data_IF_004566644666
#
_entry.id   IF_004566644666
#
_cell.length_a   1.000
_cell.length_b   1.000
_cell.length_c   1.000
_cell.angle_alpha   90.00
_cell.angle_beta   90.00
_cell.angle_gamma   90.00
#
_symmetry.space_group_name_H-M   'P 1'
#
loop_
_entity.id
_entity.type
_entity.pdbx_description
1 polymer ?
#
# COMPACT_ATOMS: atom_id res chain seq x y z
N UNK A 1 -19.27 22.64 59.24
CA UNK A 1 -18.31 21.13 58.69
C UNK A 1 -18.96 20.25 57.79
N UNK A 2 -19.15 20.25 56.45
CA UNK A 2 -20.03 19.12 55.87
C UNK A 2 -18.77 18.16 55.50
N UNK A 3 -19.72 16.78 56.25
CA UNK A 3 -18.87 15.62 55.40
C UNK A 3 -18.96 15.06 54.68
N UNK A 4 -18.43 15.26 53.57
CA UNK A 4 -18.42 14.40 52.13
C UNK A 4 -18.40 12.32 52.07
N UNK A 5 -19.33 12.02 51.92
CA UNK A 5 -19.33 10.26 51.83
C UNK A 5 -18.19 10.16 51.14
N UNK A 6 -17.28 9.38 51.46
CA UNK A 6 -15.92 9.10 50.02
C UNK A 6 -16.50 7.22 49.76
N UNK A 7 -16.62 6.68 48.56
CA UNK A 7 -16.48 5.09 48.27
C UNK A 7 -15.65 4.58 48.88
N UNK A 8 -16.05 3.32 49.89
CA UNK A 8 -15.48 2.54 50.52
C UNK A 8 -13.88 2.02 50.03
N UNK A 9 -12.65 2.59 50.75
CA UNK A 9 -11.44 1.96 50.16
C UNK A 9 -10.65 3.45 48.97
N UNK A 10 -11.24 4.36 49.25
CA UNK A 10 -10.67 5.73 48.96
C UNK A 10 -9.84 5.74 49.76
N UNK A 11 -8.47 6.41 48.99
CA UNK A 11 -7.23 6.38 49.76
C UNK A 11 -6.76 8.01 48.97
N UNK A 12 -5.57 9.23 49.86
CA UNK A 12 -5.15 10.28 49.73
C UNK A 12 -3.90 9.84 49.60
N UNK A 13 -3.26 8.23 49.76
CA UNK A 13 -2.13 8.24 49.82
C UNK A 13 -0.86 8.96 50.83
N UNK A 14 -1.65 9.84 51.68
CA UNK A 14 -1.03 11.15 52.53
C UNK A 14 -0.59 12.05 51.70
N UNK A 15 -1.33 12.53 50.63
CA UNK A 15 -1.13 13.63 49.51
C UNK A 15 -2.05 14.28 49.33
N UNK A 16 -2.33 15.51 50.05
CA UNK A 16 -3.49 16.42 50.01
C UNK A 16 -3.77 16.86 48.94
N UNK A 17 -4.83 16.68 48.48
CA UNK A 17 -5.45 16.88 47.38
C UNK A 17 -5.67 15.81 46.60
N UNK A 18 -5.18 14.34 46.95
CA UNK A 18 -5.19 13.27 45.90
C UNK A 18 -6.37 12.53 46.20
N UNK A 19 -7.16 12.36 45.53
CA UNK A 19 -8.27 11.80 45.69
C UNK A 19 -8.68 10.03 44.91
N UNK A 20 -7.93 8.80 45.15
CA UNK A 20 -7.80 7.91 44.72
C UNK A 20 -9.24 7.20 44.80
N UNK A 21 -10.37 6.88 44.21
CA UNK A 21 -11.20 6.18 44.22
C UNK A 21 -11.19 4.40 43.91
N UNK A 22 -11.42 3.30 44.53
CA UNK A 22 -11.13 1.91 44.02
C UNK A 22 -11.92 2.11 42.60
N UNK A 23 -11.18 1.42 41.48
CA UNK A 23 -11.56 1.06 40.13
C UNK A 23 -12.51 0.15 40.00
N UNK A 24 -14.32 0.54 39.41
CA UNK A 24 -14.68 -0.75 39.12
C UNK A 24 -14.61 -1.43 38.16
N UNK A 25 -14.89 -3.43 38.16
CA UNK A 25 -14.63 -4.07 37.03
C UNK A 25 -14.93 -3.77 35.67
N UNK A 26 -16.07 -3.11 36.20
CA UNK A 26 -16.87 -2.49 34.51
C UNK A 26 -15.64 -1.73 33.50
N UNK A 27 -14.91 -0.91 35.37
CA UNK A 27 -13.83 0.47 34.32
C UNK A 27 -12.71 -0.66 33.31
N UNK A 28 -12.19 -1.74 34.04
CA UNK A 28 -11.09 -2.25 34.02
C UNK A 28 -11.41 -2.97 32.27
N UNK A 29 -12.55 -3.89 32.36
CA UNK A 29 -13.07 -4.32 31.14
C UNK A 29 -13.36 -3.40 30.04
N UNK A 30 -14.10 -2.02 30.20
CA UNK A 30 -13.97 -1.16 28.98
C UNK A 30 -12.92 -0.40 28.68
N UNK A 31 -11.87 -0.40 29.76
CA UNK A 31 -10.46 -0.02 29.18
C UNK A 31 -9.87 -1.38 28.54
N UNK A 32 -9.72 -2.15 28.28
CA UNK A 32 -8.98 -3.00 27.81
C UNK A 32 -10.14 -3.46 26.14
N UNK A 33 -11.18 -3.85 26.27
CA UNK A 33 -12.39 -3.79 25.25
C UNK A 33 -12.34 -2.35 24.32
N UNK A 34 -12.22 -1.00 24.33
CA UNK A 34 -11.83 0.10 23.69
C UNK A 34 -10.23 0.58 23.38
N UNK A 35 -9.29 0.04 24.77
CA UNK A 35 -8.13 0.32 23.83
C UNK A 35 -7.35 -0.52 23.10
N UNK A 36 -7.65 -1.81 23.31
CA UNK A 36 -7.18 -3.02 23.07
C UNK A 36 -8.23 -3.82 22.00
N UNK A 37 -8.93 -4.05 22.33
CA UNK A 37 -10.20 -5.34 21.05
C UNK A 37 -10.66 -3.94 19.94
N UNK A 38 -10.91 -3.03 20.42
CA UNK A 38 -11.65 -1.87 19.75
C UNK A 38 -10.47 -1.49 18.24
N UNK A 39 -9.45 -1.29 18.85
CA UNK A 39 -8.11 -0.99 18.12
C UNK A 39 -7.30 -2.11 17.29
N UNK A 40 -7.66 -3.23 17.61
CA UNK A 40 -7.29 -4.66 16.61
C UNK A 40 -8.37 -4.41 15.82
N UNK A 41 -9.87 -4.79 16.55
CA UNK A 41 -10.92 -4.24 14.90
C UNK A 41 -10.46 -3.60 14.35
N UNK A 42 -9.94 -2.42 14.18
CA UNK A 42 -10.29 -0.97 13.59
C UNK A 42 -8.93 -1.12 12.72
N UNK A 43 -7.67 -1.82 12.92
CA UNK A 43 -6.39 -1.65 11.98
C UNK A 43 -7.43 -2.33 10.71
N UNK A 44 -6.69 -1.34 9.59
CA UNK A 44 -6.91 -1.00 8.20
C UNK A 44 -6.15 -2.27 7.67
N UNK A 45 -6.80 -2.66 6.60
CA UNK A 45 -6.15 -3.55 5.89
C UNK A 45 -5.85 -3.35 4.88
N UNK A 46 -4.56 -3.51 3.84
CA UNK A 46 -4.35 -3.50 2.99
C UNK A 46 -4.95 -4.25 1.53
N UNK A 47 -5.16 -3.53 0.63
CA UNK A 47 -5.97 -4.44 -0.64
C UNK A 47 -5.14 -5.55 -0.78
N UNK A 48 -5.96 -6.35 -1.10
CA UNK A 48 -5.27 -7.96 -1.10
C UNK A 48 -4.43 -8.56 -0.31
N UNK A 49 -4.95 -8.38 0.90
CA UNK A 49 -3.31 -8.45 2.27
C UNK A 49 -3.52 -9.90 2.90
N UNK A 50 -3.14 -10.61 2.87
CA UNK A 50 -3.30 -12.42 3.00
C UNK A 50 -3.89 -12.42 4.76
N UNK A 51 -4.72 -13.47 5.25
CA UNK A 51 -4.89 -13.03 6.59
C UNK A 51 -3.79 -13.25 7.72
N UNK A 52 -2.94 -14.48 7.02
CA UNK A 52 -1.56 -14.39 7.72
C UNK A 52 -0.85 -12.86 8.27
N UNK A 53 -0.18 -12.74 7.37
CA UNK A 53 0.06 -10.98 7.18
C UNK A 53 -0.93 -10.08 7.88
N UNK A 54 -2.31 -9.86 8.00
CA UNK A 54 -3.15 -9.12 8.46
C UNK A 54 -3.13 -9.10 9.91
N UNK A 55 -2.68 -10.46 10.28
CA UNK A 55 -2.76 -10.64 11.89
C UNK A 55 -1.47 -10.38 12.44
N UNK A 56 -0.60 -10.43 11.41
CA UNK A 56 0.80 -9.81 12.40
C UNK A 56 1.00 -8.30 12.45
N UNK A 57 0.74 -8.10 11.60
CA UNK A 57 -0.12 -6.37 11.03
C UNK A 57 -0.80 -6.05 12.41
N UNK A 58 -1.90 -7.07 12.84
CA UNK A 58 -3.04 -6.42 13.89
C UNK A 58 -1.68 -6.59 15.57
N UNK A 59 -1.64 -7.60 15.46
CA UNK A 59 -0.09 -7.79 16.56
C UNK A 59 0.65 -6.76 16.67
N UNK A 60 1.67 -6.57 15.45
CA UNK A 60 2.28 -5.05 15.52
C UNK A 60 2.23 -4.19 16.01
N UNK A 61 0.35 -3.79 15.41
CA UNK A 61 0.00 -2.42 15.97
C UNK A 61 -0.53 -2.26 17.86
N UNK A 62 -1.01 -3.88 18.16
CA UNK A 62 -1.50 -3.48 19.01
C UNK A 62 0.15 -3.43 20.05
N UNK A 63 1.03 -3.77 19.96
CA UNK A 63 1.93 -3.22 20.43
C UNK A 63 3.27 -1.98 20.25
N UNK A 64 2.66 -1.90 19.03
CA UNK A 64 3.09 -0.47 18.72
C UNK A 64 2.31 0.22 17.31
N UNK A 65 1.83 0.97 18.92
CA UNK A 65 0.39 1.88 17.70
C UNK A 65 0.69 3.13 17.04
N UNK A 66 2.13 3.47 16.60
CA UNK A 66 2.81 3.95 15.39
C UNK A 66 3.05 2.99 14.23
N UNK A 67 2.38 1.66 14.23
CA UNK A 67 2.47 1.24 13.14
C UNK A 67 1.39 0.91 12.55
N UNK A 68 0.13 1.26 13.13
CA UNK A 68 -1.25 0.90 12.97
C UNK A 68 -1.56 2.62 12.25
N UNK A 69 -1.03 3.31 13.03
CA UNK A 69 -1.16 4.95 12.47
C UNK A 69 -0.59 5.14 10.65
N UNK A 70 0.45 4.30 10.63
CA UNK A 70 1.13 4.67 9.11
C UNK A 70 0.24 3.78 7.98
N UNK A 71 -0.67 2.98 8.30
CA UNK A 71 -2.03 2.52 7.63
C UNK A 71 -2.85 3.38 7.69
N UNK A 72 -3.47 4.02 8.64
CA UNK A 72 -4.33 5.32 8.46
C UNK A 72 -3.82 6.28 7.64
N UNK A 73 -3.29 7.22 8.00
CA UNK A 73 -2.43 7.73 7.39
C UNK A 73 -2.45 7.95 6.19
N UNK A 74 -2.00 6.42 5.53
CA UNK A 74 -1.28 6.44 3.98
C UNK A 74 -2.95 6.20 3.21
N UNK A 75 -3.92 5.43 3.89
CA UNK A 75 -5.50 5.37 3.42
C UNK A 75 -6.11 7.03 3.37
N UNK A 76 -5.26 7.77 4.31
CA UNK A 76 -5.73 9.43 4.05
C UNK A 76 -5.39 9.90 3.24
N UNK A 77 -3.91 9.78 2.53
CA UNK A 77 -3.52 10.38 1.77
C UNK A 77 -2.98 9.84 0.65
N UNK A 78 -4.33 8.62 0.04
CA UNK A 78 -4.42 8.30 -0.97
C UNK A 78 -5.31 8.95 -2.00
N UNK A 79 -5.95 9.46 -1.03
CA UNK A 79 -7.01 10.37 -1.68
C UNK A 79 -8.33 10.19 -2.86
N UNK A 80 -8.68 8.37 -2.58
CA UNK A 80 -9.49 7.95 -2.79
C UNK A 80 -11.02 8.40 -2.61
N UNK A 81 -11.27 8.98 -1.42
CA UNK A 81 -12.87 9.79 -1.38
C UNK A 81 -12.68 10.67 -2.03
N UNK A 82 -12.00 11.62 -3.03
CA UNK A 82 -11.97 12.33 -3.55
C UNK A 82 -12.32 11.82 -5.25
N UNK A 83 -12.12 10.85 -5.44
CA UNK A 83 -12.48 10.14 -7.01
C UNK A 83 -14.19 9.79 -7.15
N UNK A 84 -14.61 10.62 -7.70
CA UNK A 84 -16.27 10.39 -7.74
C UNK A 84 -16.59 9.59 -9.58
N UNK A 85 -17.06 8.57 -8.81
CA UNK A 85 -18.18 7.76 -10.31
C UNK A 85 -16.98 7.13 -11.27
N UNK A 86 -15.63 7.23 -10.69
CA UNK A 86 -14.09 5.87 -11.28
C UNK A 86 -14.08 4.86 -10.51
N UNK A 87 -14.22 3.96 -10.54
CA UNK A 87 -13.93 2.92 -9.92
C UNK A 87 -12.69 2.71 -9.90
N UNK A 88 -11.78 2.31 -10.90
CA UNK A 88 -10.62 1.83 -11.92
C UNK A 88 -9.95 3.06 -11.34
N UNK A 89 -9.88 4.26 -10.99
CA UNK A 89 -9.07 5.80 -10.72
C UNK A 89 -9.24 5.09 -9.13
N UNK A 90 -10.48 5.12 -8.65
CA UNK A 90 -10.39 4.79 -7.08
C UNK A 90 -9.67 3.80 -6.23
N UNK A 91 -9.72 2.64 -7.18
CA UNK A 91 -8.89 0.95 -7.06
C UNK A 91 -7.29 1.69 -7.36
N UNK A 92 -7.13 2.52 -8.13
CA UNK A 92 -5.56 2.63 -7.84
C UNK A 92 -5.47 3.93 -7.63
N UNK A 93 -5.68 4.73 -6.62
CA UNK A 93 -6.15 5.68 -5.66
C UNK A 93 -5.40 4.68 -4.35
N UNK A 94 -6.61 3.58 -3.97
CA UNK A 94 -6.29 2.78 -2.80
C UNK A 94 -5.23 1.68 -3.07
N UNK A 95 -4.17 1.53 -4.25
CA UNK A 95 -3.36 0.82 -4.17
C UNK A 95 -3.98 -0.38 -4.01
N UNK A 96 -4.96 -0.56 -5.04
CA UNK A 96 -5.76 -1.76 -4.95
C UNK A 96 -5.64 -2.32 -6.92
N UNK A 97 -4.79 -1.90 -7.42
CA UNK A 97 -4.34 -2.21 -9.12
C UNK A 97 -3.16 -3.13 -8.95
N UNK A 98 -2.93 -4.16 -9.95
CA UNK A 98 -1.35 -4.67 -10.13
C UNK A 98 -1.60 -4.50 -11.42
N UNK A 99 -0.03 -4.28 -12.32
CA UNK A 99 0.62 -4.71 -13.37
C UNK A 99 1.37 -5.42 -13.60
N UNK A 100 1.49 -6.41 -14.99
CA UNK A 100 3.17 -7.02 -15.36
C UNK A 100 3.72 -6.18 -15.87
N UNK A 101 4.95 -6.54 -15.43
CA UNK A 101 5.99 -5.78 -15.48
C UNK A 101 7.19 -7.09 -15.84
N UNK A 102 8.45 -6.16 -16.73
CA UNK A 102 9.55 -7.63 -17.18
C UNK A 102 10.49 -7.18 -15.44
N UNK A 103 10.76 -8.39 -15.28
CA UNK A 103 11.66 -8.89 -13.95
C UNK A 103 13.23 -8.51 -14.15
N UNK A 104 14.08 -8.53 -13.56
CA UNK A 104 15.39 -8.58 -13.42
C UNK A 104 16.09 -9.67 -14.44
N UNK A 105 15.65 -10.82 -14.29
CA UNK A 105 15.32 -11.93 -15.15
C UNK A 105 14.90 -11.83 -16.29
N UNK A 106 14.40 -11.15 -16.91
CA UNK A 106 14.15 -10.67 -17.97
C UNK A 106 14.72 -10.80 -19.66
N UNK A 107 14.83 -11.17 -20.54
CA UNK A 107 16.02 -11.27 -21.47
C UNK A 107 14.89 -11.38 -23.05
N UNK A 108 15.17 -10.45 -23.79
CA UNK A 108 14.36 -10.45 -25.19
C UNK A 108 14.57 -11.71 -25.63
N UNK A 109 13.66 -12.49 -26.51
CA UNK A 109 13.44 -13.70 -27.42
C UNK A 109 13.84 -13.60 -28.74
N UNK A 110 14.30 -14.14 -29.63
CA UNK A 110 14.41 -13.75 -30.83
C UNK A 110 12.87 -14.19 -31.45
N UNK A 111 12.24 -12.96 -32.21
CA UNK A 111 11.01 -12.22 -32.89
C UNK A 111 10.06 -11.39 -31.99
N UNK A 112 10.64 -11.32 -30.95
CA UNK A 112 9.89 -10.54 -30.01
C UNK A 112 9.89 -8.86 -30.53
N UNK A 113 8.88 -8.57 -30.20
CA UNK A 113 8.90 -6.61 -30.37
C UNK A 113 8.80 -5.98 -29.40
N UNK A 114 9.23 -6.41 -28.57
CA UNK A 114 9.32 -5.57 -27.18
C UNK A 114 9.23 -3.92 -27.24
N UNK A 115 7.95 -3.25 -26.51
CA UNK A 115 7.88 -2.15 -26.25
C UNK A 115 8.45 -1.24 -25.19
N UNK A 116 9.12 0.20 -25.30
CA UNK A 116 9.41 0.47 -24.15
C UNK A 116 11.03 0.19 -23.95
N UNK A 117 11.36 0.06 -24.97
CA UNK A 117 12.57 -0.16 -24.58
C UNK A 117 13.83 0.36 -25.08
N UNK A 118 15.04 1.04 -24.98
CA UNK A 118 16.08 1.89 -25.15
C UNK A 118 17.09 0.92 -25.90
N UNK A 119 17.07 1.52 -27.44
CA UNK A 119 18.18 0.82 -27.64
C UNK A 119 20.00 1.56 -27.73
N UNK A 120 20.16 0.88 -27.33
CA UNK A 120 22.03 1.74 -26.69
C UNK A 120 23.03 0.51 -27.91
N UNK A 121 23.42 1.32 -29.05
CA UNK A 121 24.68 1.26 -29.73
C UNK A 121 26.03 0.73 -29.06
N UNK A 122 26.66 -0.72 -29.17
CA UNK A 122 27.48 -1.44 -28.60
C UNK A 122 28.83 -0.23 -29.17
N UNK A 123 29.73 0.56 -28.52
CA UNK A 123 30.81 1.11 -28.80
C UNK A 123 31.28 0.08 -29.66
N UNK A 124 31.91 0.32 -31.25
CA UNK A 124 32.47 -0.13 -32.16
C UNK A 124 33.91 -0.59 -31.19
N UNK A 125 34.69 -1.49 -30.62
CA UNK A 125 35.92 -1.47 -30.05
C UNK A 125 36.66 -1.53 -31.89
N UNK A 126 37.38 -0.82 -32.06
CA UNK A 126 38.59 -0.74 -33.40
C UNK A 126 39.74 -1.42 -32.62
N UNK A 127 39.25 -2.62 -33.48
CA UNK A 127 40.68 -3.08 -33.07
C UNK A 127 41.86 -3.14 -33.83
N UNK A 128 42.65 -1.42 -33.38
CA UNK A 128 43.82 -1.23 -33.96
C UNK A 128 44.75 -2.16 -33.52
N UNK A 129 44.75 -3.36 -34.43
CA UNK A 129 46.36 -4.74 -34.55
C UNK A 129 46.42 -3.71 -35.67
N UNK A 130 47.67 -2.95 -35.67
CA UNK A 130 49.11 -2.95 -36.17
C UNK A 130 49.57 -4.03 -36.49
N UNK A 131 49.18 -4.72 -37.90
CA UNK A 131 50.01 -5.12 -39.05
C UNK A 131 50.61 -4.38 -40.01
N UNK A 132 51.74 -3.97 -40.40
CA UNK A 132 52.32 -3.32 -41.74
C UNK A 132 52.93 -4.91 -42.24
N UNK A 133 52.61 -4.72 -43.62
CA UNK A 133 52.87 -5.18 -44.48
C UNK A 133 52.50 -6.61 -45.21
N UNK A 134 51.92 -6.09 -46.51
CA UNK A 134 52.14 -6.60 -48.05
C UNK A 134 51.15 -6.60 -48.89
N UNK A 135 51.11 -5.83 -50.07
CA UNK A 135 50.97 -5.88 -51.49
C UNK A 135 49.55 -5.78 -52.00
N UNK A 136 49.27 -4.94 -52.98
CA UNK A 136 47.68 -5.15 -53.69
C UNK A 136 47.50 -6.00 -54.76
N UNK A 137 46.51 -7.14 -54.22
CA UNK A 137 45.75 -7.88 -55.12
C UNK A 137 44.30 -7.56 -55.01
N UNK A 138 43.59 -7.34 -56.42
CA UNK A 138 42.00 -6.98 -56.83
C UNK A 138 41.16 -8.23 -55.78
N UNK A 139 40.64 -7.27 -54.76
CA UNK A 139 39.64 -8.24 -53.96
C UNK A 139 38.23 -7.79 -54.37
N UNK A 140 37.17 -8.33 -55.18
CA UNK A 140 35.82 -8.08 -55.02
C UNK A 140 35.64 -7.84 -53.50
N UNK A 141 34.77 -6.43 -53.25
CA UNK A 141 34.44 -6.44 -52.37
C UNK A 141 32.99 -6.79 -52.07
N UNK A 142 33.11 -7.69 -51.01
CA UNK A 142 32.25 -8.39 -50.45
C UNK A 142 31.73 -7.33 -49.34
N UNK A 143 30.83 -6.67 -49.30
CA UNK A 143 30.70 -5.49 -48.27
C UNK A 143 29.68 -6.16 -47.05
N UNK A 144 30.95 -6.99 -46.44
CA UNK A 144 30.30 -7.45 -44.45
C UNK A 144 29.74 -6.15 -44.28
N UNK A 145 28.26 -5.68 -44.42
CA UNK A 145 28.36 -5.37 -43.20
C UNK A 145 28.53 -5.64 -41.49
N UNK A 146 29.50 -5.49 -40.71
CA UNK A 146 29.53 -5.50 -39.39
C UNK A 146 28.81 -4.74 -38.64
N UNK A 147 27.28 -5.63 -38.39
CA UNK A 147 26.52 -6.04 -37.56
C UNK A 147 27.09 -5.14 -36.14
N UNK A 148 26.88 -3.77 -36.11
CA UNK A 148 27.25 -3.59 -34.63
C UNK A 148 26.36 -4.18 -33.52
N UNK A 149 26.92 -4.36 -32.63
CA UNK A 149 25.97 -5.37 -31.24
C UNK A 149 25.35 -4.05 -31.14
N UNK A 150 23.62 -4.37 -31.35
CA UNK A 150 23.03 -3.28 -30.24
C UNK A 150 22.23 -4.28 -29.23
N UNK A 151 22.77 -3.73 -28.73
CA UNK A 151 22.21 -3.83 -27.02
C UNK A 151 20.76 -3.18 -26.68
N UNK A 152 19.80 -4.60 -26.65
CA UNK A 152 18.67 -3.85 -25.40
C UNK A 152 18.46 -3.39 -24.14
N UNK A 153 18.25 -2.31 -23.72
CA UNK A 153 18.11 -1.79 -22.53
C UNK A 153 16.72 -1.84 -22.27
N UNK A 154 16.20 -2.54 -21.31
CA UNK A 154 14.86 -2.33 -20.66
C UNK A 154 14.78 -1.46 -19.38
N UNK A 155 14.45 -0.42 -19.60
CA UNK A 155 14.12 0.57 -18.30
C UNK A 155 12.84 -0.11 -17.71
N UNK A 156 12.87 0.10 -16.50
CA UNK A 156 11.90 0.29 -15.08
C UNK A 156 11.42 1.89 -15.75
N UNK A 157 9.80 1.61 -15.72
CA UNK A 157 8.78 3.20 -16.05
C UNK A 157 9.10 3.64 -14.77
N UNK A 158 9.06 5.08 -14.76
CA UNK A 158 9.20 5.44 -13.53
C UNK A 158 7.99 5.71 -12.48
N UNK A 159 6.91 5.01 -12.98
CA UNK A 159 5.88 4.62 -12.36
C UNK A 159 6.11 3.50 -11.71
N UNK A 160 6.44 2.74 -11.81
CA UNK A 160 7.16 1.42 -11.10
C UNK A 160 7.44 1.66 -9.93
N UNK A 161 8.09 2.97 -9.80
CA UNK A 161 9.13 3.45 -8.88
C UNK A 161 8.03 4.12 -7.15
N UNK A 162 7.90 3.59 -6.16
CA UNK A 162 7.37 4.63 -5.09
C UNK A 162 8.03 5.96 -5.06
N UNK A 163 7.44 6.99 -4.32
CA UNK A 163 8.06 7.97 -4.03
C UNK A 163 9.75 7.93 -3.35
N UNK A 164 10.04 7.07 -2.63
CA UNK A 164 11.60 6.62 -2.40
C UNK A 164 12.17 6.24 -3.05
N UNK A 165 11.97 5.59 -4.77
CA UNK A 165 12.82 5.16 -5.91
C UNK A 165 12.81 3.86 -5.82
N UNK A 166 11.87 3.20 -5.03
CA UNK A 166 11.59 1.55 -4.81
C UNK A 166 10.63 1.07 -5.61
N UNK A 167 10.87 -0.23 -6.43
CA UNK A 167 10.09 -0.64 -7.42
C UNK A 167 8.73 -1.55 -6.30
N UNK A 168 7.42 -1.27 -6.52
CA UNK A 168 6.63 -1.87 -5.58
C UNK A 168 6.00 -3.12 -6.10
N UNK A 169 7.13 -4.68 -5.99
CA UNK A 169 6.46 -5.33 -7.02
C UNK A 169 5.53 -6.20 -5.82
N UNK A 170 4.71 -6.64 -6.13
CA UNK A 170 3.56 -7.41 -5.63
C UNK A 170 4.08 -8.76 -4.80
N UNK A 171 3.59 -8.64 -3.08
CA UNK A 171 4.45 -9.56 -2.92
C UNK A 171 3.33 -10.12 -1.63
N UNK A 172 3.18 -11.49 -1.53
CA UNK A 172 2.16 -11.92 -0.46
C UNK A 172 0.54 -11.74 -0.60
N UNK A 173 0.15 -11.01 -1.69
CA UNK A 173 -0.81 -10.46 -2.13
C UNK A 173 -1.80 -11.18 -2.50
N UNK A 174 -3.05 -11.29 -2.26
CA UNK A 174 -4.12 -11.99 -3.03
C UNK A 174 -4.17 -11.17 -4.53
N UNK A 175 -4.23 -11.55 -5.70
CA UNK A 175 -4.75 -11.10 -7.06
C UNK A 175 -5.90 -11.40 -7.67
N UNK A 176 -6.74 -10.96 -7.72
CA UNK A 176 -7.99 -11.56 -8.59
C UNK A 176 -8.03 -12.09 -9.88
N UNK A 177 -8.49 -13.00 -9.89
CA UNK A 177 -8.71 -14.23 -11.17
C UNK A 177 -7.40 -14.81 -11.65
N UNK A 178 -7.29 -15.46 -12.88
CA UNK A 178 -6.68 -16.61 -12.56
C UNK A 178 -5.65 -16.15 -13.82
N UNK A 179 -4.39 -16.54 -13.24
CA UNK A 179 -3.48 -16.09 -13.92
C UNK A 179 -2.02 -17.28 -14.20
N UNK A 180 -1.24 -17.21 -15.24
CA UNK A 180 0.11 -18.11 -15.20
C UNK A 180 0.82 -17.09 -15.81
N UNK A 181 2.11 -16.45 -14.83
CA UNK A 181 2.98 -15.75 -14.87
C UNK A 181 4.26 -16.39 -16.12
N UNK A 182 5.31 -16.15 -17.17
CA UNK A 182 5.83 -16.47 -17.80
C UNK A 182 7.30 -15.93 -16.80
N UNK A 183 8.52 -16.81 -16.86
CA UNK A 183 9.69 -16.37 -16.48
C UNK A 183 9.95 -15.08 -17.16
N UNK A 184 10.75 -14.53 -16.21
CA UNK A 184 11.25 -12.96 -16.28
C UNK A 184 9.93 -11.80 -16.20
N UNK A 185 8.90 -12.44 -16.10
CA UNK A 185 7.94 -11.64 -15.51
C UNK A 185 7.43 -11.18 -13.95
N UNK A 186 6.95 -10.30 -13.14
CA UNK A 186 6.45 -10.35 -11.71
C UNK A 186 5.23 -8.81 -11.92
N UNK A 187 4.40 -9.31 -10.84
CA UNK A 187 3.46 -8.19 -10.85
C UNK A 187 3.89 -6.60 -9.85
N UNK A 188 3.62 -5.85 -10.49
CA UNK A 188 4.23 -4.68 -9.56
C UNK A 188 2.24 -3.56 -9.20
N UNK A 189 2.64 -3.07 -7.64
CA UNK A 189 1.29 -1.91 -7.47
C UNK A 189 1.33 -1.08 -8.84
N UNK A 190 0.21 -0.64 -9.37
CA UNK A 190 0.10 0.52 -10.08
C UNK A 190 -0.66 1.68 -9.31
N UNK A 191 0.48 2.83 -9.33
CA UNK A 191 0.79 3.92 -8.97
C UNK A 191 -0.65 4.76 -8.72
N UNK A 192 -0.98 5.74 -7.68
CA UNK A 192 -2.09 6.09 -7.50
C UNK A 192 -2.88 7.39 -8.37
N UNK A 193 -1.97 7.48 -9.31
CA UNK A 193 -1.53 8.96 -10.19
C UNK A 193 -1.44 8.41 -11.43
N UNK A 194 -2.01 7.44 -11.47
CA UNK A 194 -1.70 6.69 -12.65
C UNK A 194 -3.13 7.06 -13.93
N UNK A 195 -2.89 7.34 -15.13
CA UNK A 195 -4.03 7.73 -16.10
C UNK A 195 -4.25 6.18 -16.85
N UNK A 196 -5.50 6.32 -17.14
CA UNK A 196 -6.04 4.82 -17.57
C UNK A 196 -6.80 5.58 -19.44
N UNK A 197 -6.70 4.82 -20.19
CA UNK A 197 -7.21 4.90 -21.51
C UNK A 197 -8.03 3.54 -21.44
N UNK A 198 -9.13 5.02 -22.05
CA UNK A 198 -10.65 4.14 -22.19
C UNK A 198 -10.50 3.43 -23.20
N UNK A 199 -10.88 2.37 -23.14
CA UNK A 199 -11.29 1.35 -24.34
C UNK A 199 -12.44 2.09 -25.22
N UNK A 200 -12.37 3.00 -26.12
CA UNK A 200 -13.09 3.62 -27.18
C UNK A 200 -13.46 2.54 -28.06
N UNK A 201 -14.36 1.74 -27.93
CA UNK A 201 -14.97 1.51 -29.36
C UNK A 201 -16.02 2.31 -30.29
N UNK A 202 -15.05 2.73 -31.11
CA UNK A 202 -15.52 3.48 -32.73
C UNK A 202 -16.78 2.99 -33.09
N UNK A 203 -17.04 1.85 -32.86
CA UNK A 203 -18.31 1.08 -33.35
C UNK A 203 -19.48 1.54 -32.24
N UNK A 204 -19.11 1.59 -31.30
CA UNK A 204 -20.71 1.54 -30.07
C UNK A 204 -20.45 2.82 -29.43
N UNK A 205 -21.58 3.69 -29.51
CA UNK A 205 -21.90 4.43 -28.42
C UNK A 205 -22.05 4.35 -26.94
N UNK A 206 -21.64 3.11 -26.69
CA UNK A 206 -22.10 2.41 -24.95
C UNK A 206 -20.60 2.66 -24.71
N UNK A 207 -20.74 2.97 -23.31
CA UNK A 207 -19.54 3.38 -22.64
C UNK A 207 -19.54 2.29 -22.03
N UNK A 208 -18.36 1.07 -21.45
CA UNK A 208 -18.07 -0.16 -21.10
C UNK A 208 -18.10 0.47 -19.51
N UNK A 209 -18.95 0.00 -18.60
CA UNK A 209 -18.91 0.05 -17.39
C UNK A 209 -17.99 -0.83 -16.24
N UNK A 210 -16.68 -0.53 -15.78
CA UNK A 210 -15.92 -0.85 -15.63
C UNK A 210 -16.27 -1.27 -13.94
N UNK A 211 -16.58 -2.53 -13.22
CA UNK A 211 -17.15 -2.30 -11.67
C UNK A 211 -15.81 -3.13 -11.12
N UNK A 212 -15.65 -2.35 -9.74
CA UNK A 212 -14.34 -3.59 -9.39
C UNK A 212 -14.88 -3.84 -7.87
N UNK A 213 -15.58 -4.91 -7.42
CA UNK A 213 -15.61 -4.95 -6.66
C UNK A 213 -15.06 -4.18 -5.02
N UNK A 214 -15.59 -4.07 -4.30
CA UNK A 214 -15.34 -3.08 -3.04
C UNK A 214 -16.71 -3.24 -2.07
N UNK A 215 -15.86 -2.90 -0.78
CA UNK A 215 -16.52 -2.97 0.18
C UNK A 215 -15.95 -1.95 1.45
N UNK A 216 -17.06 -1.00 1.52
CA UNK A 216 -17.03 -0.01 2.67
C UNK A 216 -17.23 -0.54 4.11
N UNK A 217 -16.38 -0.87 4.92
CA UNK A 217 -16.37 -1.43 6.43
C UNK A 217 -17.03 -0.15 7.31
N UNK A 218 -18.11 0.14 7.49
CA UNK A 218 -18.98 1.38 8.19
C UNK A 218 -18.40 0.68 9.70
N UNK A 219 -19.01 -0.68 10.28
CA UNK A 219 -18.89 -1.41 10.77
C UNK A 219 -17.62 -1.43 11.90
N UNK A 220 -16.30 -1.14 10.76
CA UNK A 220 -14.86 -0.38 11.60
C UNK A 220 -14.90 1.15 11.90
N UNK A 221 -16.11 1.49 11.09
CA UNK A 221 -16.06 2.63 11.94
C UNK A 221 -16.55 3.47 12.52
N UNK A 222 -17.76 2.90 12.89
CA UNK A 222 -18.20 3.05 13.67
C UNK A 222 -17.45 2.24 15.30
N UNK A 223 -17.18 1.49 15.07
CA UNK A 223 -16.25 0.76 16.37
C UNK A 223 -15.00 1.88 16.75
N UNK A 224 -14.35 2.56 15.78
CA UNK A 224 -13.35 3.57 15.53
C UNK A 224 -13.84 4.68 16.17
N UNK A 225 -15.26 4.96 16.25
CA UNK A 225 -15.75 6.50 16.30
C UNK A 225 -16.16 6.46 17.87
N UNK A 226 -16.57 4.93 18.47
CA UNK A 226 -16.74 4.76 19.58
C UNK A 226 -15.37 4.71 20.52
N UNK A 227 -14.11 4.40 20.27
CA UNK A 227 -12.73 3.77 20.35
C UNK A 227 -12.80 5.82 20.74
N UNK A 228 -12.97 6.06 19.53
CA UNK A 228 -12.20 7.62 19.47
C UNK A 228 -12.79 8.41 20.96
N UNK A 229 -14.05 8.38 20.30
CA UNK A 229 -15.16 8.88 21.87
C UNK A 229 -14.61 8.93 23.28
N UNK A 230 -14.68 7.30 23.31
CA UNK A 230 -14.18 6.94 24.99
C UNK A 230 -12.58 7.16 24.98
N UNK A 231 -11.97 7.41 24.04
CA UNK A 231 -10.24 7.68 24.33
C UNK A 231 -10.23 9.02 24.87
N UNK A 232 -10.78 9.98 23.39
CA UNK A 232 -11.04 11.33 24.17
C UNK A 232 -11.29 11.73 25.32
N UNK A 233 -12.71 10.70 26.16
CA UNK A 233 -13.09 11.39 27.07
C UNK A 233 -12.35 10.95 28.04
N UNK A 234 -11.70 10.37 27.83
CA UNK A 234 -10.46 9.70 28.97
C UNK A 234 -9.29 10.32 29.22
N UNK A 235 -8.55 11.05 28.10
CA UNK A 235 -7.90 12.06 27.97
C UNK A 235 -8.23 13.48 28.35
N UNK A 236 -9.83 14.05 28.10
CA UNK A 236 -10.21 15.12 28.91
C UNK A 236 -10.18 15.21 30.25
N UNK A 237 -10.68 13.72 30.83
CA UNK A 237 -10.86 13.76 32.39
C UNK A 237 -9.23 14.04 32.80
N UNK A 238 -7.94 13.40 32.29
CA UNK A 238 -7.21 13.32 32.89
C UNK A 238 -6.56 14.92 32.36
N UNK A 239 -7.32 16.12 32.30
CA UNK A 239 -6.50 16.97 32.36
C UNK A 239 -6.92 17.44 34.26
N UNK A 240 -6.05 18.65 34.48
CA UNK A 240 -6.15 19.42 36.04
C UNK A 240 -4.96 18.52 36.63
N UNK A 241 -5.57 17.95 37.95
CA UNK A 241 -4.70 17.91 39.04
C UNK A 241 -3.97 16.39 38.70
N UNK A 242 -4.54 15.28 37.86
CA UNK A 242 -3.46 14.12 37.41
C UNK A 242 -2.47 14.92 36.43
N UNK A 243 -2.47 15.48 35.52
CA UNK A 243 -1.09 16.52 34.85
C UNK A 243 -0.46 16.95 35.90
N UNK A 244 -0.90 18.20 36.34
CA UNK A 244 0.14 18.93 37.35
C UNK A 244 0.56 18.26 38.00
N UNK A 245 0.03 16.86 38.97
CA UNK A 245 1.11 16.64 39.77
C UNK A 245 1.70 15.28 39.36
N UNK A 246 1.55 14.60 37.94
CA UNK A 246 2.22 13.38 37.57
C UNK A 246 2.62 13.55 36.06
N UNK A 247 2.29 14.80 35.58
CA UNK A 247 3.30 15.21 34.45
C UNK A 247 2.74 14.45 33.30
N UNK A 248 3.94 14.48 32.38
CA UNK A 248 3.42 12.98 31.10
C UNK A 248 3.50 11.51 31.79
N UNK A 249 3.87 11.67 33.01
CA UNK A 249 3.60 9.90 33.73
C UNK A 249 2.06 9.90 33.95
N UNK A 250 1.37 10.46 34.45
CA UNK A 250 -0.54 10.63 34.42
C UNK A 250 -0.61 9.95 33.76
N UNK A 251 -1.55 8.70 34.39
CA UNK A 251 -2.27 7.33 33.92
C UNK A 251 -3.23 7.96 33.05
N UNK A 252 -3.88 8.88 33.04
CA UNK A 252 -4.96 9.44 32.05
C UNK A 252 -3.72 9.85 30.32
N UNK A 253 -2.67 10.30 30.47
CA UNK A 253 -2.38 9.84 28.90
C UNK A 253 -1.79 8.58 28.96
N UNK A 254 -2.11 7.67 29.17
CA UNK A 254 -1.93 6.56 28.76
C UNK A 254 -2.25 6.08 27.41
N UNK A 255 -3.77 6.66 27.49
CA UNK A 255 -4.74 6.70 26.32
C UNK A 255 -4.13 7.64 25.03
N UNK A 256 -3.73 8.16 25.19
CA UNK A 256 -2.99 9.09 24.33
C UNK A 256 -2.84 8.30 22.43
N UNK A 257 -2.25 7.45 22.71
CA UNK A 257 -1.63 6.83 21.42
C UNK A 257 -2.91 5.98 20.92
N UNK A 258 -3.90 5.90 22.09
CA UNK A 258 -4.94 4.84 21.24
C UNK A 258 -6.39 6.06 20.80
N UNK A 259 -6.25 7.17 21.65
CA UNK A 259 -6.64 8.60 20.51
C UNK A 259 -7.04 9.10 19.46
N UNK A 260 -4.69 9.18 19.15
CA UNK A 260 -4.49 9.90 18.43
C UNK A 260 -4.86 8.40 16.85
N UNK A 261 -4.50 7.47 16.78
CA UNK A 261 -4.74 6.18 16.27
C UNK A 261 -6.19 5.98 16.09
N UNK A 262 -7.08 5.89 16.65
CA UNK A 262 -8.85 5.22 16.62
C UNK A 262 -8.78 6.68 15.62
N UNK A 263 -9.00 7.79 16.04
CA UNK A 263 -9.11 8.83 15.08
C UNK A 263 -8.69 8.79 13.57
N UNK A 264 -7.10 8.25 13.34
CA UNK A 264 -6.74 8.25 11.92
C UNK A 264 -7.67 6.72 11.37
N UNK A 265 -7.43 5.98 12.23
CA UNK A 265 -8.13 4.79 11.57
C UNK A 265 -9.86 5.07 11.41
N UNK A 266 -10.75 5.62 12.40
CA UNK A 266 -11.76 6.36 11.61
C UNK A 266 -11.98 7.12 10.43
N UNK A 267 -10.90 8.28 10.36
CA UNK A 267 -10.68 8.95 8.91
C UNK A 267 -10.49 8.22 7.55
N UNK A 268 -9.27 7.16 7.69
CA UNK A 268 -9.25 5.97 6.96
C UNK A 268 -9.91 5.13 6.66
N UNK A 269 -10.50 4.86 7.63
CA UNK A 269 -12.17 3.81 7.26
C UNK A 269 -12.85 4.52 6.27
N UNK A 270 -13.16 5.94 6.42
CA UNK A 270 -14.24 6.52 5.72
C UNK A 270 -13.37 7.52 4.65
N UNK A 271 -12.31 7.14 4.38
CA UNK A 271 -11.84 7.72 3.16
C UNK A 271 -11.44 6.64 1.96
N UNK A 272 -10.64 5.38 2.35
CA UNK A 272 -10.44 4.67 1.72
C UNK A 272 -11.72 3.27 1.51
N UNK A 273 -11.95 3.03 0.66
CA UNK A 273 -12.65 1.68 0.70
C UNK A 273 -11.50 0.50 0.41
N UNK A 274 -12.04 -0.60 1.13
CA UNK A 274 -11.58 -1.79 1.36
C UNK A 274 -11.43 -2.55 0.09
N UNK A 275 -10.17 -3.78 -0.45
CA UNK A 275 -10.33 -4.26 -1.74
C UNK A 275 -9.83 -5.66 -1.56
N UNK A 276 -10.80 -6.71 -1.52
CA UNK A 276 -10.60 -8.46 -1.33
C UNK A 276 -9.12 -8.77 -1.76
N UNK A 277 -8.98 -8.27 -3.00
CA UNK A 277 -8.14 -8.56 -3.92
C UNK A 277 -7.12 -7.55 -4.68
N UNK A 278 -5.84 -7.52 -4.93
CA UNK A 278 -5.62 -6.56 -6.15
C UNK A 278 -6.20 -7.23 -7.78
N UNK A 279 -6.52 -6.35 -8.28
CA UNK A 279 -7.20 -6.34 -9.71
C UNK A 279 -5.98 -6.21 -10.76
N UNK A 280 -5.83 -6.95 -11.68
CA UNK A 280 -5.04 -6.92 -13.00
C UNK A 280 -5.77 -5.49 -14.15
N UNK A 281 -4.67 -4.80 -14.26
CA UNK A 281 -4.89 -4.02 -15.07
C UNK A 281 -4.20 -4.42 -16.56
N UNK A 282 -4.45 -4.45 -17.34
CA UNK A 282 -4.32 -4.42 -18.88
C UNK A 282 -3.15 -3.50 -19.54
N UNK A 283 -2.01 -4.31 -20.34
CA UNK A 283 -0.75 -3.06 -20.61
C UNK A 283 -0.42 -4.40 -22.03
N UNK A 284 0.57 -3.09 -22.58
CA UNK A 284 1.04 -3.86 -23.61
C UNK A 284 2.26 -4.99 -23.13
N UNK A 285 3.34 -5.00 -22.10
CA UNK A 285 3.70 -6.05 -21.09
C UNK A 285 2.81 -7.11 -20.91
N UNK A 286 1.76 -7.12 -20.41
CA UNK A 286 0.55 -8.23 -20.22
C UNK A 286 0.25 -9.13 -21.66
N UNK A 287 0.17 -8.22 -22.59
CA UNK A 287 0.11 -8.74 -23.78
C UNK A 287 1.24 -9.57 -24.34
N UNK A 288 2.84 -8.82 -24.05
CA UNK A 288 3.60 -9.51 -24.48
C UNK A 288 3.88 -11.13 -23.68
N UNK A 289 3.62 -10.94 -22.42
CA UNK A 289 3.59 -11.86 -21.60
C UNK A 289 2.79 -13.24 -21.99
N UNK A 290 0.91 -12.82 -22.60
CA UNK A 290 0.72 -13.42 -23.19
C UNK A 290 1.24 -14.36 -24.24
N UNK A 291 2.07 -13.59 -25.22
CA UNK A 291 2.89 -14.32 -26.43
C UNK A 291 3.63 -15.18 -26.05
N UNK A 292 4.39 -14.91 -24.81
CA UNK A 292 5.01 -15.88 -24.10
C UNK A 292 4.46 -16.86 -23.23
N UNK A 293 3.18 -17.46 -23.68
CA UNK A 293 2.96 -18.26 -22.88
C UNK A 293 1.94 -18.36 -21.68
N UNK A 294 1.84 -16.69 -20.80
CA UNK A 294 1.33 -16.10 -20.28
C UNK A 294 -0.15 -16.06 -20.20
N UNK A 295 -0.86 -16.83 -19.11
CA UNK A 295 -2.15 -16.58 -19.11
C UNK A 295 -3.02 -15.73 -17.97
N UNK A 296 -3.89 -14.99 -18.27
CA UNK A 296 -4.46 -13.98 -17.60
C UNK A 296 -5.73 -13.94 -17.79
N UNK A 297 -6.84 -14.48 -17.05
CA UNK A 297 -8.32 -13.81 -16.86
C UNK A 297 -9.00 -13.10 -15.90
N UNK A 298 -9.37 -11.98 -16.28
CA UNK A 298 -10.10 -11.54 -14.73
C UNK A 298 -9.50 -10.09 -14.70
N UNK A 299 -8.88 -9.46 -15.90
CA UNK A 299 -8.06 -8.19 -15.89
C UNK A 299 -9.34 -7.38 -16.32
N UNK A 300 -8.84 -5.64 -15.63
CA UNK A 300 -9.93 -4.63 -15.72
C UNK A 300 -8.97 -3.61 -16.93
#
# INVERSE_FOLDING_TARGET
NYTIALPIGSSDHGQPGLLCTPTKPLDILTFFLLNYVAHAATVLTRPGERVDDYLVNVIGSLLFPSLGLYRGIEAILCGAIFVRSDDLRKAAKSGALCVVVRGADWRPRNGDLPSNVILKRGQSYEDKHFYEDEVPQQRQGHYRYKEEPVHLVTYSPPYMFNKFGCPVFVHRRIIHGTYILPEGYRFAIVPHDIQFQKAEDPSTSIKPTIEISTTYNIVKALIALAQSAYALTTLYRARGDQINQFGYAAFGLTVAPYAVMSIVNLIGNLCQPEYPSLYMVESSTMDEARRRGGFFKGDV
#
